data_IF_080100708647
#
_entry.id   IF_080100708647
#
_cell.length_a   1.000
_cell.length_b   1.000
_cell.length_c   1.000
_cell.angle_alpha   90.00
_cell.angle_beta   90.00
_cell.angle_gamma   90.00
#
_symmetry.space_group_name_H-M   'P 1'
#
loop_
_entity.id
_entity.type
_entity.pdbx_description
1 polymer ?
#
# COMPACT_ATOMS: atom_id res chain seq x y z
N UNK A 1 -14.72 -13.46 -73.35
CA UNK A 1 -15.22 -12.09 -73.84
C UNK A 1 -15.95 -11.93 -71.85
N UNK A 2 -14.74 -11.76 -71.49
CA UNK A 2 -13.50 -10.94 -71.21
C UNK A 2 -13.86 -9.33 -70.62
N UNK A 3 -13.08 -9.30 -69.57
CA UNK A 3 -11.82 -8.62 -69.33
C UNK A 3 -11.90 -7.38 -69.41
N UNK A 4 -10.78 -6.36 -68.48
CA UNK A 4 -10.52 -6.77 -67.36
C UNK A 4 -10.45 -5.50 -66.88
N UNK A 5 -9.50 -5.60 -65.21
CA UNK A 5 -8.57 -4.20 -64.56
C UNK A 5 -9.65 -3.57 -63.58
N UNK A 6 -9.13 -2.79 -62.52
CA UNK A 6 -7.95 -3.25 -61.63
C UNK A 6 -7.22 -2.32 -61.11
N UNK A 7 -6.50 -2.22 -59.97
CA UNK A 7 -5.66 -1.46 -59.22
C UNK A 7 -6.38 -0.33 -58.30
N UNK A 8 -6.10 0.53 -57.12
CA UNK A 8 -5.28 -0.21 -56.45
C UNK A 8 -6.05 0.28 -54.44
N UNK A 9 -5.95 0.50 -53.88
CA UNK A 9 -4.65 0.40 -52.78
C UNK A 9 -4.72 0.10 -51.77
N UNK A 10 -4.15 -0.72 -50.65
CA UNK A 10 -3.91 -1.04 -49.04
C UNK A 10 -3.35 0.24 -48.22
N UNK A 11 -3.97 0.23 -47.20
CA UNK A 11 -3.33 1.60 -46.13
C UNK A 11 -3.02 0.57 -45.09
N UNK A 12 -1.74 0.28 -45.04
CA UNK A 12 -0.87 -0.32 -43.86
C UNK A 12 -0.10 0.59 -43.08
N UNK A 13 -0.45 1.28 -41.38
CA UNK A 13 -0.18 1.58 -41.02
C UNK A 13 1.61 1.78 -41.05
N UNK A 14 3.04 2.72 -40.74
CA UNK A 14 3.78 2.70 -41.09
C UNK A 14 4.30 2.80 -39.48
N UNK A 15 5.04 2.02 -38.82
CA UNK A 15 5.87 1.67 -37.98
C UNK A 15 7.35 2.28 -38.08
N UNK A 16 7.45 3.35 -37.45
CA UNK A 16 9.22 4.39 -37.76
C UNK A 16 10.47 3.63 -37.23
N UNK A 17 10.66 2.45 -37.60
CA UNK A 17 12.19 1.86 -37.10
C UNK A 17 13.25 2.66 -37.75
N UNK A 18 14.37 3.35 -36.75
CA UNK A 18 15.40 3.57 -37.26
C UNK A 18 16.53 2.53 -36.76
N UNK A 19 17.73 2.65 -37.59
CA UNK A 19 18.23 1.08 -37.66
C UNK A 19 19.44 0.99 -36.67
N UNK A 20 20.00 -0.39 -36.44
CA UNK A 20 21.42 -1.32 -36.71
C UNK A 20 22.18 -0.68 -35.04
N UNK A 21 22.74 -2.00 -34.69
CA UNK A 21 24.11 -2.78 -35.52
C UNK A 21 23.93 -4.57 -34.66
N UNK A 22 24.50 -5.01 -35.68
CA UNK A 22 24.51 -6.56 -34.99
C UNK A 22 26.50 -6.58 -34.27
N UNK A 23 26.21 -7.61 -33.49
CA UNK A 23 27.74 -8.26 -33.49
C UNK A 23 27.55 -9.50 -33.82
N UNK A 24 28.77 -10.10 -34.60
CA UNK A 24 28.51 -11.79 -35.04
C UNK A 24 29.15 -12.46 -33.94
N UNK A 25 29.04 -13.57 -34.34
CA UNK A 25 29.19 -14.89 -33.62
C UNK A 25 31.24 -14.80 -33.45
N UNK A 26 31.20 -14.85 -32.34
CA UNK A 26 32.80 -15.89 -31.69
C UNK A 26 32.25 -17.39 -30.47
N UNK A 27 32.44 -18.20 -30.84
CA UNK A 27 32.80 -19.15 -29.66
C UNK A 27 33.91 -19.32 -28.68
N UNK A 28 33.79 -19.06 -27.87
CA UNK A 28 34.62 -19.27 -26.62
C UNK A 28 33.92 -20.56 -25.27
N UNK A 29 35.46 -21.19 -25.40
CA UNK A 29 34.86 -22.98 -24.95
C UNK A 29 36.04 -22.52 -24.02
N UNK A 30 35.04 -22.24 -22.25
CA UNK A 30 35.77 -22.18 -21.27
C UNK A 30 35.29 -23.27 -20.16
N UNK A 31 36.64 -23.86 -20.08
CA UNK A 31 36.34 -25.38 -19.35
C UNK A 31 36.02 -25.25 -17.83
N UNK A 32 35.39 -25.44 -17.44
CA UNK A 32 35.43 -25.97 -15.83
C UNK A 32 35.99 -26.75 -15.31
N UNK A 33 37.07 -27.07 -14.72
CA UNK A 33 37.93 -27.75 -14.45
C UNK A 33 37.29 -27.97 -12.77
N UNK A 34 36.99 -29.06 -12.25
CA UNK A 34 36.42 -29.50 -10.80
C UNK A 34 37.98 -29.44 -10.20
N UNK A 35 38.17 -28.71 -9.07
CA UNK A 35 38.66 -29.22 -7.50
C UNK A 35 38.33 -29.28 -6.82
N UNK A 36 38.21 -30.49 -6.23
CA UNK A 36 37.58 -30.91 -4.74
C UNK A 36 38.97 -30.37 -4.00
N UNK A 37 38.79 -30.09 -2.48
CA UNK A 37 39.87 -29.85 -1.29
C UNK A 37 38.90 -29.89 -0.33
N UNK A 38 39.80 -30.53 0.63
CA UNK A 38 38.89 -30.99 1.80
C UNK A 38 39.36 -30.06 2.88
N UNK A 39 38.04 -29.65 4.23
CA UNK A 39 38.85 -29.26 4.92
C UNK A 39 39.71 -29.49 5.90
N UNK A 40 39.90 -28.05 6.55
CA UNK A 40 40.39 -28.65 8.42
C UNK A 40 38.75 -28.50 9.18
N UNK A 41 38.73 -29.17 10.66
CA UNK A 41 37.96 -28.55 11.17
C UNK A 41 38.10 -27.89 12.53
N UNK A 42 37.09 -26.71 12.63
CA UNK A 42 37.30 -26.10 13.69
C UNK A 42 35.65 -26.14 15.34
N UNK A 43 36.06 -26.90 15.90
CA UNK A 43 35.44 -27.12 17.07
C UNK A 43 35.07 -25.94 17.39
N UNK A 44 34.24 -25.04 17.73
CA UNK A 44 33.17 -24.16 18.60
C UNK A 44 32.30 -24.73 19.90
N UNK A 45 32.57 -24.49 21.33
CA UNK A 45 32.58 -25.18 22.23
C UNK A 45 31.36 -25.12 22.68
N UNK A 46 29.76 -25.50 23.30
CA UNK A 46 28.49 -25.27 23.52
C UNK A 46 29.33 -25.27 25.14
N UNK A 47 28.98 -23.66 25.39
CA UNK A 47 28.96 -23.43 26.92
C UNK A 47 27.41 -23.46 27.22
N UNK A 48 26.76 -23.99 27.76
CA UNK A 48 25.48 -23.67 28.44
C UNK A 48 25.39 -22.60 29.72
N UNK A 49 24.57 -21.53 30.09
CA UNK A 49 24.61 -20.61 30.86
C UNK A 49 23.07 -20.74 31.12
N UNK A 50 23.07 -21.86 32.41
CA UNK A 50 21.18 -21.50 33.26
C UNK A 50 21.41 -20.92 34.00
N UNK A 51 20.60 -19.31 33.14
CA UNK A 51 19.90 -18.31 33.62
C UNK A 51 18.61 -18.83 34.49
N UNK A 52 18.55 -19.24 35.78
CA UNK A 52 17.29 -19.79 36.12
C UNK A 52 16.18 -18.54 36.16
N UNK A 53 15.30 -18.55 35.13
CA UNK A 53 13.98 -18.02 34.92
C UNK A 53 13.17 -18.39 36.42
N UNK A 54 12.48 -17.39 37.11
CA UNK A 54 11.26 -18.04 38.31
C UNK A 54 9.82 -17.26 37.32
N UNK A 55 8.77 -18.37 37.53
CA UNK A 55 7.60 -17.71 36.93
C UNK A 55 6.90 -16.67 38.15
N UNK A 56 6.94 -15.61 37.62
CA UNK A 56 5.71 -14.86 39.19
C UNK A 56 4.35 -14.88 38.45
N UNK A 57 3.88 -15.41 39.85
CA UNK A 57 2.50 -15.97 39.59
C UNK A 57 1.33 -14.62 39.44
N UNK A 58 0.35 -14.57 39.01
CA UNK A 58 -0.62 -13.66 39.05
C UNK A 58 -1.52 -13.53 40.04
N UNK A 59 -1.70 -12.45 40.57
CA UNK A 59 -2.25 -12.21 41.94
C UNK A 59 -3.84 -13.22 41.24
N UNK A 60 -4.58 -13.22 42.00
CA UNK A 60 -6.23 -13.47 42.19
C UNK A 60 -7.53 -12.46 42.26
N UNK A 61 -8.25 -13.75 40.91
CA UNK A 61 -8.93 -12.51 39.95
C UNK A 61 -10.18 -12.01 41.06
N UNK A 62 -9.72 -10.50 41.21
CA UNK A 62 -11.35 -9.84 41.83
C UNK A 62 -12.65 -9.70 41.72
N UNK A 63 -13.83 -10.06 42.09
CA UNK A 63 -14.77 -10.86 41.35
C UNK A 63 -15.65 -9.12 42.04
N UNK A 64 -15.78 -8.68 39.87
CA UNK A 64 -16.77 -7.52 40.13
C UNK A 64 -18.41 -8.05 40.18
N UNK A 65 -18.80 -7.34 40.83
CA UNK A 65 -20.18 -7.52 41.43
C UNK A 65 -20.65 -7.18 39.77
N UNK A 66 -22.50 -7.64 39.31
CA UNK A 66 -23.16 -7.24 38.52
C UNK A 66 -23.65 -6.35 37.94
N UNK A 67 -23.03 -5.36 37.44
CA UNK A 67 -23.58 -4.04 36.79
C UNK A 67 -24.86 -4.32 36.23
N UNK A 68 -26.17 -3.66 37.27
CA UNK A 68 -27.17 -3.70 36.10
C UNK A 68 -27.24 -3.44 35.08
N UNK A 69 -28.25 -4.20 34.16
CA UNK A 69 -28.91 -3.60 32.52
C UNK A 69 -29.20 -1.91 32.78
N UNK A 70 -29.74 -1.34 31.35
CA UNK A 70 -29.66 -0.46 31.18
C UNK A 70 -28.76 0.81 30.83
N UNK A 71 -27.93 0.54 30.20
CA UNK A 71 -26.97 2.00 29.13
C UNK A 71 -27.49 1.60 27.77
N UNK A 72 -28.18 2.13 27.62
CA UNK A 72 -28.78 2.11 26.00
C UNK A 72 -28.37 3.97 25.72
N UNK A 73 -27.33 3.61 25.37
CA UNK A 73 -26.51 5.09 24.64
C UNK A 73 -26.96 4.89 23.28
N UNK A 74 -27.88 5.95 23.07
CA UNK A 74 -28.18 6.66 21.56
C UNK A 74 -26.94 6.64 20.98
N UNK A 75 -26.63 5.87 20.27
CA UNK A 75 -25.38 6.02 19.75
C UNK A 75 -25.71 7.00 18.27
N UNK A 76 -25.42 8.28 18.17
CA UNK A 76 -25.52 9.13 17.03
C UNK A 76 -24.98 8.21 15.36
N UNK A 77 -26.15 8.69 14.56
CA UNK A 77 -25.84 8.05 13.43
C UNK A 77 -23.95 8.26 12.52
N UNK A 78 -24.17 9.98 12.81
CA UNK A 78 -22.69 10.24 12.56
C UNK A 78 -21.42 10.66 13.65
N UNK A 79 -20.78 10.36 13.62
CA UNK A 79 -19.51 10.95 14.32
C UNK A 79 -19.66 12.27 15.03
N UNK A 80 -19.20 12.69 16.63
CA UNK A 80 -19.48 13.88 16.86
C UNK A 80 -18.12 14.64 16.65
N UNK A 81 -18.13 15.10 16.25
CA UNK A 81 -16.92 15.99 15.23
C UNK A 81 -17.33 17.68 14.21
N UNK A 82 -16.51 18.04 14.19
CA UNK A 82 -16.66 19.62 14.06
C UNK A 82 -16.71 19.25 11.71
N UNK A 83 -17.24 18.99 11.24
CA UNK A 83 -17.40 18.25 9.77
C UNK A 83 -17.12 19.42 9.09
N UNK A 84 -17.25 20.47 9.22
CA UNK A 84 -16.91 22.19 8.42
C UNK A 84 -15.47 22.22 8.48
N UNK A 85 -14.70 21.97 9.61
CA UNK A 85 -13.37 22.42 9.35
C UNK A 85 -12.22 20.88 8.98
N UNK A 86 -13.28 19.99 8.31
CA UNK A 86 -11.92 18.95 8.18
C UNK A 86 -11.05 19.37 6.76
N UNK A 87 -10.07 19.34 7.21
CA UNK A 87 -9.05 19.06 6.42
C UNK A 87 -8.73 17.72 5.91
N UNK A 88 -7.58 17.40 5.00
CA UNK A 88 -6.78 16.42 5.07
C UNK A 88 -5.80 15.86 5.92
N UNK A 89 -6.34 15.65 7.20
CA UNK A 89 -5.77 14.91 8.65
C UNK A 89 -5.53 13.54 8.45
N UNK A 90 -5.12 12.80 9.51
CA UNK A 90 -5.88 11.52 9.82
C UNK A 90 -6.24 11.84 11.12
N UNK A 91 -7.63 10.84 11.10
CA UNK A 91 -8.18 11.33 12.35
C UNK A 91 -8.50 8.98 12.52
N UNK A 92 -8.03 8.54 13.88
CA UNK A 92 -8.69 7.36 13.81
C UNK A 92 -10.67 6.97 13.28
N UNK A 93 -10.58 6.01 13.34
CA UNK A 93 -12.10 5.54 13.43
C UNK A 93 -12.47 4.49 13.94
N UNK A 94 -13.60 3.82 14.10
CA UNK A 94 -13.93 2.35 14.53
C UNK A 94 -13.12 1.50 14.14
N UNK A 95 -13.27 1.06 13.32
CA UNK A 95 -12.75 0.02 12.93
C UNK A 95 -11.58 -0.30 11.68
N UNK A 96 -10.96 -1.01 11.42
CA UNK A 96 -9.77 -1.63 10.30
C UNK A 96 -9.66 -2.99 9.49
N UNK A 97 -9.81 -3.10 9.09
CA UNK A 97 -10.02 -4.65 8.13
C UNK A 97 -8.62 -4.89 7.72
N UNK A 98 -8.49 -6.28 8.03
CA UNK A 98 -7.10 -6.86 7.71
C UNK A 98 -7.01 -8.49 7.38
N UNK A 99 -6.25 -8.48 5.96
CA UNK A 99 -6.27 -10.21 5.81
C UNK A 99 -4.56 -10.63 5.91
N UNK A 100 -4.72 -11.70 6.01
CA UNK A 100 -2.82 -12.37 6.26
C UNK A 100 -3.01 -13.23 4.81
N UNK A 101 -1.39 -13.70 3.92
CA UNK A 101 -1.22 -14.32 3.04
C UNK A 101 0.08 -15.25 2.96
N UNK A 102 0.21 -16.07 3.34
CA UNK A 102 1.30 -17.10 3.21
C UNK A 102 2.01 -16.48 1.51
N UNK A 103 3.45 -16.51 1.18
CA UNK A 103 3.93 -16.61 0.10
C UNK A 103 3.39 -18.27 -1.05
N UNK A 104 3.18 -17.37 -1.93
CA UNK A 104 2.60 -18.34 -2.79
C UNK A 104 1.12 -19.13 -2.18
N UNK A 105 0.61 -18.77 -1.54
CA UNK A 105 -0.82 -18.95 -1.02
C UNK A 105 -2.12 -17.95 -1.46
N UNK A 106 -3.14 -18.15 -1.10
CA UNK A 106 -4.04 -17.05 -0.95
C UNK A 106 -4.38 -16.33 0.30
N UNK A 107 -5.08 -15.55 -0.03
CA UNK A 107 -5.25 -14.23 1.54
C UNK A 107 -6.74 -15.29 1.90
N UNK A 108 -6.03 -15.00 2.86
CA UNK A 108 -6.87 -15.75 4.08
C UNK A 108 -8.39 -14.89 4.46
N UNK A 109 -9.34 -15.96 4.65
CA UNK A 109 -10.98 -14.93 5.12
C UNK A 109 -10.28 -13.49 6.03
N UNK A 110 -10.55 -12.37 5.67
CA UNK A 110 -10.52 -10.89 6.41
C UNK A 110 -11.40 -11.09 7.45
N UNK A 111 -11.18 -9.90 8.49
CA UNK A 111 -11.95 -9.72 9.69
C UNK A 111 -11.83 -8.28 9.76
N UNK A 112 -12.85 -7.70 10.39
CA UNK A 112 -13.02 -6.24 10.51
C UNK A 112 -12.31 -6.11 12.54
N UNK A 113 -11.75 -5.55 12.49
CA UNK A 113 -11.03 -5.27 14.00
C UNK A 113 -11.31 -4.14 14.13
N UNK A 114 -11.29 -3.23 15.69
CA UNK A 114 -11.32 -2.39 16.32
C UNK A 114 -10.22 -1.45 15.64
N UNK A 115 -10.23 -0.49 15.33
CA UNK A 115 -8.83 0.39 14.70
C UNK A 115 -7.71 0.44 15.80
N UNK A 116 -6.28 0.45 15.61
CA UNK A 116 -5.27 0.19 16.78
C UNK A 116 -4.12 0.20 16.10
N UNK A 117 -3.02 0.02 16.47
CA UNK A 117 -1.58 -0.19 16.31
C UNK A 117 -1.30 -1.58 15.46
N UNK A 118 -0.51 -1.58 14.55
CA UNK A 118 -0.16 -3.34 14.22
C UNK A 118 1.29 -3.41 14.76
N UNK A 119 1.36 -4.74 14.86
CA UNK A 119 2.56 -5.90 15.55
C UNK A 119 3.01 -5.73 13.98
N UNK A 120 4.51 -5.57 13.80
CA UNK A 120 5.25 -5.94 13.00
C UNK A 120 6.81 -6.43 12.98
N UNK A 121 7.24 -7.45 12.71
CA UNK A 121 8.39 -7.91 12.70
C UNK A 121 9.76 -6.82 12.34
N UNK A 122 10.86 -6.55 13.40
CA UNK A 122 11.26 -5.61 13.07
C UNK A 122 12.48 -5.89 11.56
N UNK A 123 12.44 -7.31 11.65
CA UNK A 123 12.95 -7.60 10.30
C UNK A 123 11.67 -7.81 8.72
N UNK A 124 10.60 -7.31 9.02
CA UNK A 124 9.52 -7.31 7.96
C UNK A 124 10.23 -6.67 6.77
N UNK A 125 9.74 -7.01 5.47
CA UNK A 125 10.35 -6.96 4.34
C UNK A 125 9.82 -5.42 3.76
N UNK A 126 9.00 -5.26 4.56
CA UNK A 126 8.17 -3.51 4.50
C UNK A 126 9.04 -2.61 5.28
N UNK A 127 9.61 -2.99 5.93
CA UNK A 127 10.53 -1.63 6.89
C UNK A 127 11.85 -1.70 6.32
N UNK A 128 12.59 -3.02 5.83
CA UNK A 128 13.71 -3.00 5.49
C UNK A 128 14.03 -3.07 3.81
N UNK A 129 12.85 -3.40 3.50
CA UNK A 129 13.47 -3.66 1.99
C UNK A 129 12.28 -2.43 0.94
N UNK A 130 11.37 -1.75 1.81
CA UNK A 130 9.76 -1.00 1.10
C UNK A 130 9.36 -1.84 0.20
N UNK A 131 9.45 -3.25 0.37
CA UNK A 131 8.18 -3.93 -0.44
C UNK A 131 7.01 -3.40 0.55
N UNK A 132 6.17 -2.80 -0.39
CA UNK A 132 5.04 -1.79 0.46
C UNK A 132 4.48 -1.22 -0.69
N UNK A 133 3.02 -1.35 -0.88
CA UNK A 133 1.74 -0.97 -1.76
C UNK A 133 0.76 -0.83 -1.27
N UNK A 134 0.21 0.60 -1.38
CA UNK A 134 -1.01 1.41 -0.90
C UNK A 134 -1.83 2.10 -2.17
N UNK A 135 -3.22 2.04 -2.03
CA UNK A 135 -4.14 2.78 -2.47
C UNK A 135 -4.93 3.45 -1.98
N UNK A 136 -5.63 4.89 -2.70
CA UNK A 136 -6.36 5.40 -2.43
C UNK A 136 -7.62 5.81 -3.20
N UNK A 137 -8.75 6.05 -2.31
CA UNK A 137 -9.88 6.38 -2.99
C UNK A 137 -11.08 6.93 -1.58
N UNK A 138 -12.04 7.53 -2.13
CA UNK A 138 -13.29 8.05 -1.46
C UNK A 138 -14.87 7.45 -1.38
N UNK A 139 -15.56 7.63 0.03
CA UNK A 139 -16.50 7.50 -0.27
C UNK A 139 -17.35 8.23 0.39
N UNK A 140 -18.31 8.36 -0.07
CA UNK A 140 -19.56 9.75 -0.33
C UNK A 140 -20.56 9.52 0.19
N UNK A 141 -21.20 10.62 1.06
CA UNK A 141 -22.67 10.40 1.28
C UNK A 141 -23.42 11.02 0.49
N UNK A 142 -24.85 10.35 -0.06
CA UNK A 142 -25.85 11.29 -0.55
C UNK A 142 -27.00 11.91 0.28
N UNK A 143 -27.42 12.78 -0.62
CA UNK A 143 -28.34 13.29 0.14
C UNK A 143 -30.03 12.03 0.70
N UNK A 144 -29.80 11.31 -0.18
CA UNK A 144 -30.34 10.01 -0.04
C UNK A 144 -30.13 9.33 1.20
N UNK A 145 -29.29 9.68 1.79
CA UNK A 145 -28.24 8.84 3.23
C UNK A 145 -27.37 7.69 2.31
N UNK A 146 -27.49 7.37 1.08
CA UNK A 146 -26.56 6.15 0.19
C UNK A 146 -25.04 6.57 0.55
N UNK A 147 -24.18 5.52 0.47
CA UNK A 147 -22.84 5.87 0.78
C UNK A 147 -22.27 4.96 -0.92
N UNK A 148 -21.78 6.29 -1.62
CA UNK A 148 -21.18 5.81 -2.68
C UNK A 148 -19.49 5.79 -2.77
N UNK A 149 -19.05 4.57 -3.68
CA UNK A 149 -17.47 4.41 -3.80
C UNK A 149 -17.39 4.76 -5.74
N UNK A 150 -16.00 5.20 -5.65
CA UNK A 150 -15.77 5.58 -6.97
C UNK A 150 -14.67 4.48 -7.88
N UNK A 151 -15.49 3.91 -8.26
CA UNK A 151 -14.70 2.73 -9.42
C UNK A 151 -13.47 2.03 -8.33
N UNK A 152 -13.59 1.55 -7.11
CA UNK A 152 -13.01 0.62 -6.42
C UNK A 152 -12.39 -0.57 -7.06
N UNK A 153 -13.16 -1.11 -8.25
CA UNK A 153 -12.44 -1.82 -8.91
C UNK A 153 -11.28 -1.58 -9.74
N UNK A 154 -11.00 -0.42 -10.19
CA UNK A 154 -9.49 0.34 -10.43
C UNK A 154 -8.51 -0.06 -9.79
N UNK A 155 -8.95 0.58 -8.63
CA UNK A 155 -7.86 0.38 -7.38
C UNK A 155 -7.56 -0.96 -7.35
N UNK A 156 -8.44 -1.65 -7.13
CA UNK A 156 -8.05 -3.16 -7.12
C UNK A 156 -7.08 -3.71 -8.39
N UNK A 157 -7.37 -3.56 -9.63
CA UNK A 157 -6.31 -3.47 -10.56
C UNK A 157 -4.97 -3.10 -10.74
N UNK A 158 -5.56 -1.65 -9.94
CA UNK A 158 -3.53 -0.79 -9.86
C UNK A 158 -2.91 -1.54 -9.22
N UNK A 159 -3.42 -1.83 -7.75
CA UNK A 159 -2.89 -2.72 -6.97
C UNK A 159 -2.55 -4.21 -7.30
N UNK A 160 -3.43 -4.99 -7.96
CA UNK A 160 -2.57 -6.18 -8.42
C UNK A 160 -1.69 -6.16 -9.54
N UNK A 161 -1.51 -5.17 -10.11
CA UNK A 161 -0.13 -4.57 -11.49
C UNK A 161 0.93 -4.10 -10.59
N UNK A 162 0.59 -3.45 -9.33
CA UNK A 162 1.68 -3.21 -8.41
C UNK A 162 1.86 -4.31 -8.06
N UNK A 163 1.24 -5.06 -7.47
CA UNK A 163 1.78 -6.54 -6.65
C UNK A 163 2.09 -7.21 -7.60
N UNK A 164 2.05 -7.71 -8.61
CA UNK A 164 3.27 -8.38 -10.24
C UNK A 164 4.53 -7.48 -9.69
N UNK A 165 4.60 -6.27 -10.16
CA UNK A 165 5.61 -5.49 -10.41
C UNK A 165 6.87 -5.80 -9.06
N UNK A 166 6.02 -5.73 -7.98
CA UNK A 166 6.68 -5.78 -6.28
C UNK A 166 7.18 -7.17 -5.73
N UNK A 167 6.69 -8.05 -6.69
CA UNK A 167 6.70 -10.13 -6.57
C UNK A 167 5.84 -10.38 -5.14
N UNK A 168 4.84 -9.54 -5.53
CA UNK A 168 3.96 -9.83 -3.79
C UNK A 168 2.61 -10.39 -4.35
N UNK A 169 1.59 -11.89 -3.56
CA UNK A 169 0.38 -11.96 -4.43
C UNK A 169 -0.46 -10.59 -4.23
N UNK A 170 -1.37 -10.96 -4.76
CA UNK A 170 -2.35 -10.16 -5.19
C UNK A 170 -3.89 -10.57 -4.70
N UNK A 171 -4.89 -9.29 -3.97
CA UNK A 171 -6.21 -10.29 -4.07
C UNK A 171 -6.94 -9.91 -5.06
N UNK A 172 -8.06 -10.99 -5.37
CA UNK A 172 -9.35 -10.84 -6.42
C UNK A 172 -9.72 -9.14 -6.79
N UNK A 173 -10.26 -9.19 -7.40
CA UNK A 173 -11.18 -7.62 -7.35
C UNK A 173 -12.90 -7.38 -6.65
N UNK A 174 -13.12 -8.85 -6.33
CA UNK A 174 -13.92 -8.93 -5.19
C UNK A 174 -13.56 -8.33 -3.94
N UNK A 175 -12.63 -9.74 -3.76
CA UNK A 175 -11.96 -9.86 -2.85
C UNK A 175 -11.57 -8.09 -1.61
N UNK A 176 -11.11 -7.29 -3.09
CA UNK A 176 -10.75 -6.05 -2.50
C UNK A 176 -11.88 -4.89 -2.36
N UNK A 177 -12.90 -5.51 -3.04
CA UNK A 177 -14.38 -4.15 -2.88
C UNK A 177 -15.04 -4.63 -2.28
N UNK A 178 -15.07 -6.22 -1.72
CA UNK A 178 -16.12 -6.70 -0.37
C UNK A 178 -15.08 -5.87 0.53
N UNK A 179 -13.62 -6.11 0.73
CA UNK A 179 -13.25 -5.13 1.66
C UNK A 179 -13.31 -4.24 2.38
N UNK A 180 -13.11 -3.55 1.25
CA UNK A 180 -13.59 -1.85 0.96
C UNK A 180 -14.86 -1.39 1.46
N UNK A 181 -15.94 -2.13 0.73
CA UNK A 181 -17.15 -2.19 1.52
C UNK A 181 -17.45 -2.26 2.69
N UNK A 182 -17.32 -3.59 3.14
CA UNK A 182 -17.33 -3.95 4.96
C UNK A 182 -16.45 -3.23 5.66
N UNK A 183 -15.55 -2.63 5.40
CA UNK A 183 -14.68 -1.09 5.96
C UNK A 183 -15.54 -0.03 6.34
N UNK A 184 -16.22 0.22 4.94
CA UNK A 184 -16.52 1.83 4.86
C UNK A 184 -17.92 1.67 5.66
N UNK A 185 -18.72 0.30 5.54
CA UNK A 185 -19.87 0.08 6.33
C UNK A 185 -19.66 -0.19 7.74
N UNK A 186 -18.81 -0.68 8.11
CA UNK A 186 -18.63 -0.70 9.98
C UNK A 186 -17.95 0.55 10.53
N UNK A 187 -17.50 1.52 9.49
CA UNK A 187 -16.86 3.24 9.26
C UNK A 187 -18.50 3.68 9.43
N UNK A 188 -19.66 3.88 8.78
CA UNK A 188 -20.93 4.41 8.07
C UNK A 188 -21.01 5.34 9.47
N UNK A 189 -20.40 5.96 10.32
CA UNK A 189 -20.64 6.91 11.74
C UNK A 189 -20.22 7.90 11.13
N UNK A 190 -18.44 7.62 10.49
CA UNK A 190 -17.15 8.85 10.03
C UNK A 190 -17.47 9.01 8.41
N UNK A 191 -18.55 8.54 8.05
CA UNK A 191 -19.23 8.91 6.49
C UNK A 191 -19.13 10.53 6.47
N UNK A 192 -18.91 11.82 6.48
CA UNK A 192 -19.14 12.97 6.33
C UNK A 192 -20.60 13.09 5.64
N UNK A 193 -21.29 13.62 6.27
CA UNK A 193 -22.64 14.70 5.71
C UNK A 193 -22.42 15.00 4.52
N UNK A 194 -23.96 14.95 3.27
CA UNK A 194 -23.60 15.65 2.03
C UNK A 194 -22.55 16.89 1.70
N UNK A 195 -21.56 17.16 1.46
CA UNK A 195 -21.19 18.34 0.76
C UNK A 195 -19.61 18.64 1.83
N UNK A 196 -20.14 18.25 3.19
CA UNK A 196 -18.99 18.53 3.83
C UNK A 196 -17.68 17.28 3.92
N UNK A 197 -17.46 17.06 3.04
CA UNK A 197 -16.24 15.95 2.41
C UNK A 197 -16.65 14.49 1.91
N UNK A 198 -15.58 14.02 2.62
CA UNK A 198 -15.63 12.18 2.06
C UNK A 198 -14.96 11.31 3.18
N UNK A 199 -15.44 9.86 3.35
CA UNK A 199 -14.53 9.08 3.75
C UNK A 199 -13.16 8.85 3.14
N UNK A 200 -12.08 9.41 3.13
CA UNK A 200 -11.21 8.55 2.45
C UNK A 200 -10.64 6.93 3.19
N UNK A 201 -10.15 6.78 1.88
CA UNK A 201 -10.16 4.71 1.72
C UNK A 201 -8.70 5.14 1.70
N UNK A 202 -7.86 3.97 2.91
CA UNK A 202 -6.38 3.70 2.50
C UNK A 202 -6.47 2.15 2.38
N UNK A 203 -5.88 1.36 1.80
CA UNK A 203 -5.72 -0.04 1.53
C UNK A 203 -4.55 0.04 1.28
N UNK A 204 -3.50 -0.61 2.39
CA UNK A 204 -2.41 -1.28 2.26
C UNK A 204 -1.88 -2.19 1.81
N UNK A 205 -0.81 -2.73 1.56
CA UNK A 205 -0.57 -4.07 0.92
C UNK A 205 1.13 -4.27 1.25
N UNK A 206 1.58 -5.33 2.32
CA UNK A 206 2.97 -5.92 3.05
C UNK A 206 3.33 -6.24 2.91
N UNK A 207 4.84 -5.99 2.36
CA UNK A 207 5.67 -7.48 2.87
C UNK A 207 5.77 -7.96 4.45
N UNK A 208 4.77 -8.43 5.12
CA UNK A 208 4.70 -8.56 6.70
C UNK A 208 5.85 -9.42 7.00
N UNK A 209 6.49 -10.46 6.49
CA UNK A 209 6.92 -11.55 6.79
C UNK A 209 8.40 -10.92 6.82
N UNK A 210 9.02 -11.96 8.20
CA UNK A 210 10.44 -11.52 8.03
C UNK A 210 11.58 -11.83 7.01
N UNK A 211 12.44 -10.89 6.64
CA UNK A 211 13.32 -11.12 5.20
C UNK A 211 14.88 -10.34 5.84
N UNK A 212 15.68 -10.92 5.26
CA UNK A 212 16.69 -10.37 5.98
C UNK A 212 17.73 -10.09 3.93
N UNK A 213 17.13 -10.79 3.64
CA UNK A 213 18.50 -11.18 1.95
C UNK A 213 17.24 -10.12 1.34
N UNK A 214 17.63 -9.61 -0.02
CA UNK A 214 17.08 -8.96 -1.42
C UNK A 214 16.25 -9.87 -1.79
N UNK A 215 14.77 -10.58 -0.88
CA UNK A 215 13.68 -11.34 -1.30
C UNK A 215 12.35 -10.86 -1.63
N UNK A 216 11.45 -11.35 -2.13
CA UNK A 216 10.35 -11.38 -1.47
C UNK A 216 9.54 -11.53 -0.47
N UNK A 217 9.12 -11.07 0.35
CA UNK A 217 8.69 -11.64 2.06
C UNK A 217 8.06 -12.73 2.05
N UNK A 218 8.30 -13.97 3.02
CA UNK A 218 7.70 -15.26 3.37
C UNK A 218 5.98 -15.16 3.89
N UNK A 219 5.76 -13.86 4.24
CA UNK A 219 4.23 -13.54 4.32
C UNK A 219 3.73 -12.02 4.13
N UNK A 220 2.65 -11.76 4.36
CA UNK A 220 1.71 -10.28 3.38
C UNK A 220 0.80 -10.58 4.56
N UNK A 221 0.52 -9.04 4.46
CA UNK A 221 -0.78 -8.37 5.52
C UNK A 221 -0.96 -7.26 4.26
N UNK A 222 -2.53 -7.33 4.01
CA UNK A 222 -3.07 -6.65 3.69
C UNK A 222 -4.17 -5.58 4.11
N UNK A 223 -4.31 -4.10 4.89
CA UNK A 223 -5.10 -3.72 5.46
C UNK A 223 -6.16 -2.67 5.12
N UNK A 224 -6.97 -2.06 5.60
CA UNK A 224 -7.63 -0.69 5.44
C UNK A 224 -7.92 -0.31 6.13
N UNK A 225 -7.66 0.93 6.66
CA UNK A 225 -8.11 1.57 7.25
C UNK A 225 -8.87 3.18 6.43
N UNK A 226 -9.49 3.98 7.28
CA UNK A 226 -9.93 5.09 7.30
C UNK A 226 -9.98 6.56 7.29
N UNK A 227 -10.44 7.41 7.08
CA UNK A 227 -10.58 8.77 7.86
C UNK A 227 -11.11 9.68 7.19
N UNK A 228 -11.76 10.73 7.79
CA UNK A 228 -12.90 11.55 7.24
C UNK A 228 -11.90 12.42 6.74
N UNK A 229 -11.99 13.29 5.35
CA UNK A 229 -11.74 14.29 5.26
C UNK A 229 -12.43 15.19 4.46
N UNK A 230 -11.78 16.55 4.05
CA UNK A 230 -12.44 17.41 3.52
C UNK A 230 -11.59 17.50 2.04
N UNK A 231 -11.02 18.63 1.64
CA UNK A 231 -10.10 19.72 0.84
C UNK A 231 -8.79 18.93 1.19
N UNK A 232 -7.42 18.88 0.15
CA UNK A 232 -6.58 18.71 0.37
C UNK A 232 -5.94 19.69 0.76
N UNK A 233 -6.22 20.94 -0.60
CA UNK A 233 -5.62 22.54 -0.22
C UNK A 233 -6.61 22.98 0.83
N UNK A 234 -6.07 24.05 1.36
CA UNK A 234 -7.00 24.99 2.46
C UNK A 234 -7.53 25.79 1.65
N UNK A 235 -6.90 25.98 0.35
CA UNK A 235 -8.16 27.26 -0.51
C UNK A 235 -8.89 26.64 -1.13
N UNK A 236 -9.13 25.29 -1.40
CA UNK A 236 -9.93 24.67 -1.68
C UNK A 236 -9.75 24.62 -3.39
N UNK A 237 -10.33 25.65 -4.15
CA UNK A 237 -9.93 25.70 -5.82
C UNK A 237 -9.11 26.91 -6.22
N UNK A 238 -8.45 27.30 -5.23
CA UNK A 238 -7.36 28.27 -5.41
C UNK A 238 -5.93 27.56 -6.46
N UNK A 239 -5.64 28.18 -7.44
CA UNK A 239 -4.54 27.73 -8.34
C UNK A 239 -2.91 27.60 -7.36
N UNK A 240 -2.42 26.52 -7.48
CA UNK A 240 -1.12 25.88 -6.55
C UNK A 240 0.09 26.34 -7.34
N UNK A 241 1.14 27.29 -6.86
CA UNK A 241 2.75 27.46 -7.79
C UNK A 241 3.19 26.02 -7.64
N UNK A 242 3.90 26.02 -8.99
CA UNK A 242 4.57 24.83 -9.48
C UNK A 242 5.76 24.94 -9.30
N UNK A 243 7.13 24.53 -9.00
CA UNK A 243 8.44 24.37 -9.39
C UNK A 243 8.83 23.84 -10.20
N UNK A 244 9.42 23.55 -11.22
CA UNK A 244 10.46 22.49 -11.74
C UNK A 244 11.77 22.13 -10.97
N UNK A 245 11.77 20.79 -10.11
CA UNK A 245 12.64 20.15 -9.46
C UNK A 245 13.62 19.44 -10.85
N UNK A 246 15.06 19.94 -11.14
CA UNK A 246 16.11 19.67 -11.53
C UNK A 246 17.24 18.59 -11.05
N UNK A 247 17.12 18.33 -10.18
CA UNK A 247 18.08 17.34 -9.28
C UNK A 247 17.54 16.26 -8.71
N UNK A 248 16.24 16.15 -8.47
CA UNK A 248 15.88 15.76 -7.61
C UNK A 248 14.45 14.71 -8.67
N UNK A 249 14.92 13.30 -9.18
CA UNK A 249 14.32 12.53 -10.13
C UNK A 249 13.17 11.58 -9.25
N UNK A 250 11.83 11.55 -9.13
CA UNK A 250 10.42 10.72 -8.53
C UNK A 250 10.61 9.80 -8.96
N UNK A 251 10.85 8.97 -10.47
CA UNK A 251 10.74 8.03 -11.19
C UNK A 251 11.98 8.25 -12.69
N UNK A 252 12.26 7.04 -12.88
CA UNK A 252 13.35 6.68 -13.75
C UNK A 252 12.62 5.64 -14.76
N UNK A 253 12.66 5.36 -15.74
CA UNK A 253 12.24 4.45 -17.05
C UNK A 253 12.61 2.73 -16.89
N UNK A 254 11.90 1.68 -16.65
CA UNK A 254 12.14 0.62 -15.96
C UNK A 254 11.99 0.82 -14.74
N UNK A 255 11.68 1.41 -14.20
CA UNK A 255 11.54 1.15 -12.46
C UNK A 255 10.33 1.43 -12.21
N UNK A 256 10.04 1.83 -10.58
CA UNK A 256 8.08 1.71 -10.37
C UNK A 256 7.71 2.69 -10.57
N UNK A 257 8.21 3.87 -11.18
CA UNK A 257 6.90 5.03 -11.28
C UNK A 257 5.48 4.99 -11.92
N UNK A 258 5.36 3.98 -12.47
CA UNK A 258 4.21 3.49 -12.85
C UNK A 258 2.89 2.90 -11.83
N UNK A 259 3.78 2.23 -10.68
CA UNK A 259 3.35 1.88 -9.36
C UNK A 259 3.20 2.52 -7.99
N UNK A 260 2.02 2.36 -7.38
CA UNK A 260 1.67 3.00 -6.41
C UNK A 260 2.50 1.94 -4.48
N UNK A 261 3.80 1.95 -4.99
CA UNK A 261 4.66 1.86 -4.13
C UNK A 261 5.16 2.78 -3.23
N UNK A 262 5.52 2.30 -1.93
CA UNK A 262 5.81 3.14 -0.77
C UNK A 262 7.20 3.96 -0.90
N UNK A 263 7.73 3.40 -1.73
CA UNK A 263 9.62 3.68 -2.21
C UNK A 263 9.45 5.08 -3.42
N UNK A 264 8.08 5.15 -4.19
CA UNK A 264 8.19 6.00 -4.64
C UNK A 264 8.04 7.53 -3.96
N UNK A 265 7.58 7.75 -3.14
CA UNK A 265 6.88 8.98 -1.81
C UNK A 265 7.85 9.25 -1.30
N UNK A 266 8.84 8.27 -0.75
CA UNK A 266 10.09 8.37 0.51
C UNK A 266 10.82 9.62 -0.70
N UNK A 267 11.39 9.22 -1.84
CA UNK A 267 12.33 9.77 -2.41
C UNK A 267 12.26 11.35 -2.84
N UNK A 268 11.00 11.76 -2.90
CA UNK A 268 10.65 12.79 -2.85
C UNK A 268 10.27 14.42 -1.93
N UNK A 269 10.38 13.39 -0.55
CA UNK A 269 9.97 14.56 0.65
C UNK A 269 11.16 15.23 1.02
N UNK A 270 13.13 15.26 0.51
CA UNK A 270 13.53 16.35 0.49
C UNK A 270 13.80 17.21 -0.98
N UNK A 271 12.95 17.24 -2.00
CA UNK A 271 12.52 18.88 -2.95
C UNK A 271 11.35 18.96 -2.62
N UNK A 272 10.68 18.38 -1.95
CA UNK A 272 9.36 18.88 -1.21
C UNK A 272 9.23 20.20 0.10
N UNK A 273 10.05 19.65 0.91
CA UNK A 273 10.99 20.13 2.15
C UNK A 273 11.50 20.98 1.49
N UNK A 274 12.56 21.41 0.89
CA UNK A 274 13.57 22.28 -0.05
C UNK A 274 12.81 23.51 -0.02
N UNK A 275 11.61 23.38 -0.75
CA UNK A 275 11.08 24.64 -1.51
C UNK A 275 10.14 25.22 0.04
N UNK A 276 9.59 24.43 1.01
CA UNK A 276 9.40 25.35 2.54
C UNK A 276 10.14 26.26 3.13
N UNK A 277 11.94 25.97 2.77
CA UNK A 277 12.70 26.36 3.33
C UNK A 277 13.22 27.39 2.85
N UNK A 278 13.79 27.49 1.14
CA UNK A 278 13.71 28.62 0.28
C UNK A 278 12.52 29.79 0.42
N UNK A 279 11.05 29.54 0.43
CA UNK A 279 10.45 30.95 0.35
C UNK A 279 10.33 31.44 1.80
N UNK A 280 10.76 30.41 2.86
CA UNK A 280 10.78 31.40 4.02
C UNK A 280 12.02 32.38 4.24
N UNK A 281 13.15 31.69 3.35
CA UNK A 281 14.54 32.45 3.49
C UNK A 281 14.26 33.60 2.51
N UNK A 282 13.18 33.75 1.66
CA UNK A 282 13.51 35.02 0.49
C UNK A 282 12.22 36.02 1.04
N UNK A 283 11.73 35.66 2.44
CA UNK A 283 10.84 36.89 3.20
C UNK A 283 11.28 37.60 3.87
N UNK A 284 12.32 37.62 4.21
CA UNK A 284 13.35 38.18 5.55
C UNK A 284 14.18 38.93 5.32
#
# INVERSE_FOLDING_TARGET
MESSGAVLADLHPNYLRCPSRNPSSSSSTLLFTHHSSASPSHKLQKQLLLASYQPVFPSPIRRCAPLSDTFRTETSELADIEWDNLGFGFLPTDYMYLMKCAQGGSFSNGELQRFGDIELNPASGVLNLGQGLFEGMKAYRKQDGNILLFRPEENALRMRSGAERMCMPSLTVEQFVEAVKATVLANKRWVPPPGKGSLYIRPLLMGSGAVLGVAPAPEYTFLIYVSPVGNYFKEGLAPINLIVEHESHRATPGGTGGVKTIGNYAAVLKAQGGFLMQHICCEG
#
